data_IF_659934254372
#
_entry.id   IF_659934254372
#
_cell.length_a   1.000
_cell.length_b   1.000
_cell.length_c   1.000
_cell.angle_alpha   90.00
_cell.angle_beta   90.00
_cell.angle_gamma   90.00
#
_symmetry.space_group_name_H-M   'P 1'
#
loop_
_entity.id
_entity.type
_entity.pdbx_description
1 polymer ?
#
# COMPACT_ATOMS: atom_id res chain seq x y z
N UNK A 1 22.38 26.96 -11.54
CA UNK A 1 22.44 28.00 -10.50
C UNK A 1 22.76 27.13 -9.30
N UNK A 2 23.47 27.26 -7.61
CA UNK A 2 23.21 26.75 -6.90
C UNK A 2 21.90 27.27 -6.31
N UNK A 3 21.28 28.21 -6.54
CA UNK A 3 20.19 28.84 -5.59
C UNK A 3 18.59 27.86 -5.76
N UNK A 4 18.24 27.51 -5.10
CA UNK A 4 16.48 26.74 -5.00
C UNK A 4 15.85 27.32 -6.08
N UNK A 5 15.92 28.44 -6.35
CA UNK A 5 14.50 29.65 -6.90
C UNK A 5 15.68 30.13 -7.70
N UNK A 6 14.82 30.83 -9.18
CA UNK A 6 15.35 31.69 -9.79
C UNK A 6 14.37 32.25 -10.78
N UNK A 7 14.60 33.72 -10.88
CA UNK A 7 13.61 34.55 -11.91
C UNK A 7 14.08 34.82 -12.62
N UNK A 8 13.42 34.56 -13.86
CA UNK A 8 14.00 34.71 -15.17
C UNK A 8 12.75 34.99 -16.06
N UNK A 9 12.58 36.42 -17.04
CA UNK A 9 11.78 37.19 -17.30
C UNK A 9 10.26 37.05 -17.42
N UNK A 10 10.29 37.49 -16.22
CA UNK A 10 9.27 37.74 -14.90
C UNK A 10 8.45 36.15 -14.45
N UNK A 11 9.02 34.85 -15.24
CA UNK A 11 8.50 33.57 -14.25
C UNK A 11 9.78 33.32 -13.23
N UNK A 12 9.59 32.78 -12.19
CA UNK A 12 10.16 32.16 -10.86
C UNK A 12 9.66 30.74 -11.03
N UNK A 13 11.00 30.28 -11.56
CA UNK A 13 11.47 28.81 -10.97
C UNK A 13 11.91 28.62 -9.82
N UNK A 14 11.34 27.41 -9.82
CA UNK A 14 11.72 26.52 -8.38
C UNK A 14 12.14 25.36 -8.57
N UNK A 15 13.09 24.84 -8.00
CA UNK A 15 13.67 23.16 -7.94
C UNK A 15 13.13 21.95 -7.12
N UNK A 16 12.59 21.23 -7.45
CA UNK A 16 12.22 20.07 -7.03
C UNK A 16 12.72 18.90 -7.34
N UNK A 17 13.48 18.46 -6.22
CA UNK A 17 14.28 17.31 -5.76
C UNK A 17 14.03 16.00 -5.63
N UNK A 18 14.12 15.26 -5.67
CA UNK A 18 14.02 13.53 -5.27
C UNK A 18 15.42 13.28 -5.04
N UNK A 19 16.10 12.98 -3.53
CA UNK A 19 17.03 12.74 -2.92
C UNK A 19 17.49 14.73 -3.49
N UNK A 20 18.95 13.91 -3.96
CA UNK A 20 19.86 15.02 -4.64
C UNK A 20 19.64 15.09 -6.23
N UNK A 21 19.17 14.52 -6.94
CA UNK A 21 18.27 14.59 -8.17
C UNK A 21 17.73 15.76 -8.58
N UNK A 22 17.80 16.21 -9.38
CA UNK A 22 16.49 17.41 -9.83
C UNK A 22 15.72 16.99 -10.87
N UNK A 23 14.64 16.42 -9.99
CA UNK A 23 13.30 15.66 -10.58
C UNK A 23 12.53 17.04 -11.74
N UNK A 24 11.85 17.96 -10.79
CA UNK A 24 11.24 18.91 -11.55
C UNK A 24 11.46 20.00 -11.70
N UNK A 25 11.27 21.15 -12.42
CA UNK A 25 11.14 22.61 -12.18
C UNK A 25 9.63 22.98 -11.96
N UNK A 26 8.91 23.34 -11.05
CA UNK A 26 7.85 24.50 -10.60
C UNK A 26 8.01 26.16 -11.45
N UNK A 27 7.04 26.06 -12.26
CA UNK A 27 7.21 27.56 -12.47
C UNK A 27 5.78 28.42 -12.16
N UNK A 28 6.25 29.40 -11.42
CA UNK A 28 4.96 29.94 -10.75
C UNK A 28 5.03 31.56 -11.78
N UNK A 29 3.79 32.28 -12.08
CA UNK A 29 3.59 33.94 -12.67
C UNK A 29 2.67 33.87 -12.16
N UNK A 30 2.46 35.72 -12.48
CA UNK A 30 1.86 36.42 -11.82
C UNK A 30 1.77 37.42 -11.27
N UNK A 31 0.86 38.42 -10.90
CA UNK A 31 0.58 40.16 -11.28
C UNK A 31 1.18 40.18 -9.37
N UNK A 32 0.82 39.33 -8.91
CA UNK A 32 0.75 39.50 -7.16
C UNK A 32 2.38 39.73 -6.19
N UNK A 33 2.93 40.17 -5.72
CA UNK A 33 4.30 39.95 -4.78
C UNK A 33 3.91 38.84 -4.33
N UNK A 34 2.98 37.74 -3.78
CA UNK A 34 2.98 36.82 -3.22
C UNK A 34 3.23 35.45 -4.29
N UNK A 35 3.72 35.57 -5.54
CA UNK A 35 3.89 34.34 -6.57
C UNK A 35 5.20 33.81 -6.11
N UNK A 36 6.13 34.60 -5.03
CA UNK A 36 7.26 33.84 -4.93
C UNK A 36 7.12 32.86 -3.61
N UNK A 37 5.93 33.23 -2.69
CA UNK A 37 5.77 32.81 -1.43
C UNK A 37 5.22 31.47 -1.66
N UNK A 38 4.19 31.87 -2.65
CA UNK A 38 3.03 30.62 -3.28
C UNK A 38 3.58 29.96 -4.08
N UNK A 39 4.69 29.70 -5.04
CA UNK A 39 5.96 29.33 -5.44
C UNK A 39 6.27 28.17 -4.62
N UNK A 40 6.99 28.93 -3.67
CA UNK A 40 8.00 28.33 -2.65
C UNK A 40 6.82 27.71 -1.78
N UNK A 41 5.94 27.83 -1.34
CA UNK A 41 5.04 26.81 -0.49
C UNK A 41 4.93 25.13 -1.44
N UNK A 42 4.29 25.53 -2.59
CA UNK A 42 4.15 24.78 -3.81
C UNK A 42 5.04 23.54 -3.87
N UNK A 43 6.42 24.21 -4.34
CA UNK A 43 7.85 23.53 -4.64
C UNK A 43 7.91 22.26 -3.47
N UNK A 44 7.86 23.09 -2.21
CA UNK A 44 8.18 22.25 -1.19
C UNK A 44 6.96 21.40 -0.43
N UNK A 45 5.71 21.54 -0.85
CA UNK A 45 4.92 20.67 -0.72
C UNK A 45 4.55 19.21 -1.71
N UNK A 46 4.98 19.63 -2.99
CA UNK A 46 5.35 18.96 -4.15
C UNK A 46 5.88 18.05 -3.51
N UNK A 47 7.71 18.20 -2.94
CA UNK A 47 8.80 17.45 -2.71
C UNK A 47 8.59 16.62 -1.66
N UNK A 48 7.74 17.06 -0.57
CA UNK A 48 7.15 16.03 -0.09
C UNK A 48 6.44 15.28 0.14
N UNK A 49 5.45 15.48 -1.23
CA UNK A 49 4.39 14.87 -1.43
C UNK A 49 5.47 13.30 -2.98
N UNK A 50 6.74 13.71 -3.27
CA UNK A 50 6.84 12.77 -4.10
C UNK A 50 7.93 11.88 -3.27
N UNK A 51 8.21 12.17 -2.21
CA UNK A 51 8.97 11.88 -1.16
C UNK A 51 8.15 10.83 -0.05
N UNK A 52 6.58 10.97 0.23
CA UNK A 52 5.64 10.05 0.67
C UNK A 52 5.64 8.99 -0.36
N UNK A 53 5.33 9.26 -2.22
CA UNK A 53 4.80 8.28 -3.04
C UNK A 53 5.82 7.59 -2.98
N UNK A 54 7.18 7.76 -2.89
CA UNK A 54 8.71 6.76 -3.30
C UNK A 54 8.67 6.15 -1.89
N UNK A 55 8.49 6.41 -1.27
CA UNK A 55 8.54 5.52 -0.06
C UNK A 55 7.24 4.39 0.27
N UNK A 56 5.89 4.94 -0.26
CA UNK A 56 4.49 4.05 -0.37
C UNK A 56 4.78 2.88 -1.38
N UNK A 57 5.52 3.49 -2.89
CA UNK A 57 5.64 2.54 -3.98
C UNK A 57 6.61 1.81 -3.31
N UNK A 58 7.89 1.88 -2.80
CA UNK A 58 8.75 0.95 -2.44
C UNK A 58 8.23 -0.15 -1.64
N UNK A 59 7.64 0.54 -0.46
CA UNK A 59 7.09 -0.81 0.41
C UNK A 59 6.17 -2.04 -0.42
N UNK A 60 5.28 -1.41 -1.04
CA UNK A 60 3.97 -2.12 -2.32
C UNK A 60 4.86 -2.95 -2.86
N UNK A 61 5.80 -2.46 -3.20
CA UNK A 61 6.91 -2.98 -4.39
C UNK A 61 7.86 -4.45 -3.38
N UNK A 62 8.21 -3.90 -2.27
CA UNK A 62 8.22 -4.80 -1.48
C UNK A 62 7.60 -5.86 -0.87
N UNK A 63 6.51 -5.48 -0.41
CA UNK A 63 5.26 -6.34 -0.49
C UNK A 63 5.27 -7.14 -1.44
N UNK A 64 5.05 -7.23 -2.24
CA UNK A 64 4.17 -7.57 -3.84
C UNK A 64 5.61 -9.30 -4.22
N UNK A 65 6.68 -8.60 -3.98
CA UNK A 65 8.03 -9.13 -3.84
C UNK A 65 8.16 -10.87 -3.01
N UNK A 66 7.46 -10.31 -2.11
CA UNK A 66 7.26 -11.02 -0.86
C UNK A 66 6.68 -11.77 -0.78
N UNK A 67 4.91 -11.30 -0.73
CA UNK A 67 4.26 -12.13 -1.31
C UNK A 67 4.80 -13.26 -2.72
N UNK A 68 5.10 -12.61 -3.41
CA UNK A 68 5.32 -13.81 -4.89
C UNK A 68 6.52 -14.79 -4.44
N UNK A 69 7.22 -14.77 -3.57
CA UNK A 69 8.45 -15.49 -3.33
C UNK A 69 9.68 -15.75 -4.06
N UNK A 70 9.76 -14.07 -4.49
CA UNK A 70 11.17 -13.29 -5.32
C UNK A 70 12.31 -12.73 -4.05
N UNK A 71 12.18 -13.41 -3.25
CA UNK A 71 13.19 -12.49 -2.53
C UNK A 71 14.33 -13.19 -2.11
N UNK A 72 15.51 -13.12 -1.44
CA UNK A 72 16.43 -14.06 -0.68
C UNK A 72 16.24 -13.43 0.75
N UNK A 73 16.30 -13.94 1.73
CA UNK A 73 16.00 -14.39 3.05
C UNK A 73 16.60 -13.08 3.48
N UNK A 74 17.96 -12.67 3.05
CA UNK A 74 18.67 -11.59 3.47
C UNK A 74 18.46 -10.63 3.28
N UNK A 75 17.61 -10.15 1.88
CA UNK A 75 17.03 -9.09 1.04
C UNK A 75 15.91 -8.66 1.87
N UNK A 76 14.97 -10.05 2.17
CA UNK A 76 13.72 -9.53 3.28
C UNK A 76 14.06 -8.91 4.09
N UNK A 77 15.39 -9.41 5.24
CA UNK A 77 15.72 -8.48 6.39
C UNK A 77 16.15 -7.12 6.34
N UNK A 78 16.91 -7.05 5.33
CA UNK A 78 17.44 -5.74 4.96
C UNK A 78 16.60 -4.94 4.34
N UNK A 79 15.76 -5.30 3.54
CA UNK A 79 14.76 -4.28 2.96
C UNK A 79 13.81 -3.93 3.72
N UNK A 80 12.91 -4.91 4.66
CA UNK A 80 12.22 -4.35 6.26
C UNK A 80 12.73 -3.33 6.57
N UNK A 81 14.19 -3.62 7.26
CA UNK A 81 14.81 -2.43 7.98
C UNK A 81 15.15 -1.36 7.02
N UNK A 82 15.14 -1.49 6.20
CA UNK A 82 15.18 0.18 5.29
C UNK A 82 14.20 0.47 5.03
N UNK A 83 12.78 -0.14 5.10
CA UNK A 83 11.54 0.17 4.95
C UNK A 83 10.84 0.50 6.04
N UNK A 84 11.32 0.43 7.76
CA UNK A 84 10.66 0.50 8.67
C UNK A 84 9.78 0.00 8.83
N UNK A 85 9.97 -1.35 8.28
CA UNK A 85 8.65 -2.58 8.29
C UNK A 85 9.39 -3.52 9.84
N UNK A 86 8.36 -3.67 11.26
CA UNK A 86 8.89 -4.83 11.72
C UNK A 86 8.98 -6.30 11.24
N UNK A 87 9.52 -7.08 11.57
CA UNK A 87 9.98 -8.15 11.12
C UNK A 87 9.51 -9.50 11.86
N UNK A 88 9.30 -8.65 13.23
CA UNK A 88 8.79 -9.92 13.97
C UNK A 88 7.14 -10.08 14.62
N UNK A 89 6.68 -9.73 13.73
CA UNK A 89 4.97 -9.10 14.24
C UNK A 89 4.32 -10.36 13.88
N UNK A 90 2.76 -10.66 14.79
CA UNK A 90 1.98 -11.66 13.69
C UNK A 90 1.43 -11.13 12.63
N UNK A 91 1.04 -11.47 11.72
CA UNK A 91 0.59 -11.12 10.38
C UNK A 91 -0.34 -12.40 9.82
N UNK A 92 -1.46 -11.54 8.80
CA UNK A 92 -2.18 -12.93 8.08
C UNK A 92 -2.49 -12.25 7.03
N UNK A 93 -2.90 -12.91 6.13
CA UNK A 93 -3.13 -12.69 4.53
C UNK A 93 -4.35 -12.66 4.08
N UNK A 94 -5.29 -11.88 3.97
CA UNK A 94 -6.40 -11.99 3.27
C UNK A 94 -6.17 -12.04 1.30
N UNK A 95 -6.70 -12.53 0.90
CA UNK A 95 -6.81 -12.70 -0.92
C UNK A 95 -8.37 -12.13 -0.55
N UNK A 96 -8.89 -11.08 -1.51
CA UNK A 96 -9.92 -10.80 -1.73
C UNK A 96 -10.28 -10.58 -2.97
N UNK A 97 -11.13 -11.82 -3.95
CA UNK A 97 -11.58 -11.54 -5.26
C UNK A 97 -12.84 -10.84 -5.49
N UNK A 98 -12.85 -9.80 -6.37
CA UNK A 98 -14.03 -9.40 -6.73
C UNK A 98 -14.27 -9.08 -8.24
N UNK A 99 -15.47 -9.17 -8.53
CA UNK A 99 -16.56 -9.74 -10.18
C UNK A 99 -15.81 -8.72 -10.82
N UNK A 100 -14.67 -7.68 -11.24
CA UNK A 100 -14.32 -6.69 -11.91
C UNK A 100 -12.73 -7.08 -11.93
N UNK A 101 -11.87 -7.10 -13.43
CA UNK A 101 -11.20 -7.16 -13.59
C UNK A 101 -10.35 -5.51 -13.01
N UNK A 102 -9.18 -5.19 -12.11
CA UNK A 102 -8.41 -4.16 -11.95
C UNK A 102 -9.41 -3.01 -11.27
N UNK A 103 -10.07 -3.72 -10.06
CA UNK A 103 -11.20 -2.62 -9.44
C UNK A 103 -10.15 -1.76 -8.62
N UNK A 104 -10.28 -0.84 -9.12
CA UNK A 104 -8.91 0.73 -8.43
C UNK A 104 -9.76 1.04 -7.28
N UNK A 105 -11.07 0.82 -7.75
CA UNK A 105 -12.57 1.29 -6.77
C UNK A 105 -12.08 0.69 -5.08
N UNK A 106 -12.41 -0.71 -5.08
CA UNK A 106 -12.62 -1.17 -4.36
C UNK A 106 -11.16 -1.68 -3.73
N UNK A 107 -9.78 -1.48 -4.07
CA UNK A 107 -8.10 -1.29 -3.55
C UNK A 107 -8.10 0.06 -3.19
N UNK A 108 -8.32 1.22 -3.18
CA UNK A 108 -8.60 2.63 -3.00
C UNK A 108 -9.49 2.14 -1.52
N UNK A 109 -10.62 1.80 -1.81
CA UNK A 109 -11.40 1.78 -0.67
C UNK A 109 -11.14 1.28 1.24
N UNK A 110 -10.85 -0.10 0.18
CA UNK A 110 -9.83 -0.74 1.43
C UNK A 110 -8.22 -0.32 1.71
N UNK A 111 -8.10 0.50 1.24
CA UNK A 111 -6.69 1.48 1.33
C UNK A 111 -7.27 2.18 2.10
N UNK A 112 -8.37 3.19 1.98
CA UNK A 112 -8.71 3.75 2.92
C UNK A 112 -9.36 3.53 4.29
N UNK A 113 -9.81 2.35 4.64
CA UNK A 113 -10.47 1.74 5.37
C UNK A 113 -9.57 1.05 6.61
N UNK A 114 -8.63 0.00 6.00
CA UNK A 114 -7.79 -0.85 6.62
C UNK A 114 -6.49 0.42 6.91
N UNK A 115 -5.91 0.64 6.02
CA UNK A 115 -4.36 1.68 5.68
C UNK A 115 -4.30 2.91 6.72
N UNK A 116 -5.32 3.13 7.58
CA UNK A 116 -5.08 4.22 7.97
C UNK A 116 -4.10 4.05 9.71
N UNK A 117 -4.16 3.11 9.73
CA UNK A 117 -3.45 2.75 10.94
C UNK A 117 -1.64 2.66 10.50
N UNK A 118 -1.21 2.54 9.23
CA UNK A 118 0.08 2.51 8.70
C UNK A 118 0.67 1.37 8.82
N UNK A 119 0.23 -0.14 9.52
CA UNK A 119 0.70 -1.34 9.69
C UNK A 119 0.39 -2.08 8.98
N UNK A 120 -0.97 -2.20 7.95
CA UNK A 120 -1.53 -3.20 7.48
C UNK A 120 -1.09 -2.42 5.82
N UNK A 121 -0.84 -3.50 5.10
CA UNK A 121 -0.37 -3.49 3.72
C UNK A 121 -1.37 -3.52 2.23
N UNK A 122 -1.62 -3.24 1.61
CA UNK A 122 -2.64 -3.50 0.62
C UNK A 122 -2.28 -3.33 -0.68
N UNK A 123 -2.07 -4.51 -1.62
CA UNK A 123 -1.58 -4.64 -2.80
C UNK A 123 -2.16 -4.89 -3.71
N UNK A 124 -2.27 -5.08 -4.68
CA UNK A 124 -2.88 -6.23 -6.20
C UNK A 124 -1.17 -6.59 -6.64
N UNK A 125 -1.53 -8.04 -6.74
CA UNK A 125 -0.56 -8.75 -7.47
C UNK A 125 -1.04 -9.24 -8.80
N UNK A 126 -2.22 -8.98 -8.74
CA UNK A 126 -2.71 -9.66 -10.36
C UNK A 126 -3.74 -8.78 -10.23
N UNK A 127 -4.72 -9.06 -11.59
CA UNK A 127 -6.04 -8.07 -12.32
C UNK A 127 -7.18 -8.62 -11.19
N UNK A 128 -7.45 -10.04 -10.55
CA UNK A 128 -8.69 -10.01 -9.83
C UNK A 128 -8.63 -10.33 -8.39
N UNK A 129 -7.40 -9.80 -7.78
CA UNK A 129 -6.64 -10.02 -6.82
C UNK A 129 -6.30 -8.92 -5.70
N UNK A 130 -6.72 -8.38 -4.60
CA UNK A 130 -6.35 -7.35 -3.94
C UNK A 130 -5.90 -9.00 -2.76
N UNK A 131 -4.61 -8.08 -2.26
CA UNK A 131 -4.32 -8.87 -0.88
C UNK A 131 -4.12 -7.76 -0.01
N UNK A 132 -4.42 -8.20 1.87
CA UNK A 132 -4.28 -7.49 2.84
C UNK A 132 -3.51 -8.18 3.76
N UNK A 133 -2.15 -7.70 3.75
CA UNK A 133 -1.56 -8.29 4.92
C UNK A 133 -1.74 -7.70 6.36
N UNK A 134 -2.36 -7.73 7.21
CA UNK A 134 -2.83 -7.34 8.36
C UNK A 134 -1.68 -8.12 9.27
N UNK A 135 -1.36 -6.35 10.15
CA UNK A 135 -0.80 -6.99 11.16
C UNK A 135 -1.55 -7.17 12.13
N UNK A 136 -1.73 -7.97 13.20
CA UNK A 136 -2.64 -8.39 14.21
C UNK A 136 -1.54 -8.38 16.03
N UNK A 137 -2.53 -8.19 16.81
CA UNK A 137 -1.59 -8.01 17.94
C UNK A 137 -1.32 -8.80 18.69
N UNK A 138 -0.84 -9.12 19.95
CA UNK A 138 -0.88 -9.83 20.68
C UNK A 138 -1.44 -10.70 21.16
N UNK A 139 -2.90 -10.42 21.32
CA UNK A 139 -3.65 -11.36 21.85
C UNK A 139 -4.82 -11.95 20.88
N UNK A 140 -4.62 -10.84 19.74
CA UNK A 140 -5.51 -11.43 18.47
C UNK A 140 -5.21 -12.84 17.60
N UNK A 141 -6.36 -13.40 17.12
CA UNK A 141 -6.05 -14.71 16.53
C UNK A 141 -7.42 -15.12 15.24
N UNK A 142 -7.81 -15.82 15.05
CA UNK A 142 -8.87 -16.18 13.97
C UNK A 142 -9.88 -15.66 14.29
N UNK A 143 -10.48 -15.34 16.00
CA UNK A 143 -11.49 -14.62 15.57
C UNK A 143 -12.18 -13.05 14.93
N UNK A 144 -10.36 -12.59 15.36
CA UNK A 144 -10.06 -11.40 14.72
C UNK A 144 -10.06 -11.18 13.16
N UNK A 145 -9.55 -12.32 12.69
CA UNK A 145 -9.68 -13.01 11.23
C UNK A 145 -11.17 -12.70 10.36
N UNK A 146 -11.86 -13.50 11.16
CA UNK A 146 -13.33 -13.84 11.00
C UNK A 146 -13.83 -12.26 10.81
N UNK A 147 -13.69 -11.18 11.73
CA UNK A 147 -14.31 -9.71 11.76
C UNK A 147 -13.42 -9.32 11.16
N UNK A 148 -12.37 -9.36 10.87
CA UNK A 148 -11.76 -8.57 9.61
C UNK A 148 -12.30 -8.83 8.03
N UNK A 149 -12.87 -10.21 7.74
CA UNK A 149 -13.22 -10.90 6.66
C UNK A 149 -14.28 -10.10 6.28
N UNK A 150 -15.65 -9.78 7.87
CA UNK A 150 -16.49 -9.30 7.31
C UNK A 150 -16.80 -8.00 7.13
N UNK A 151 -15.83 -6.91 7.81
CA UNK A 151 -15.67 -5.74 7.75
C UNK A 151 -15.55 -5.58 6.22
N UNK A 152 -14.40 -6.45 5.96
CA UNK A 152 -14.00 -5.98 4.25
C UNK A 152 -15.05 -6.41 2.98
N UNK A 153 -15.67 -7.75 3.52
CA UNK A 153 -16.75 -8.24 2.87
C UNK A 153 -18.16 -7.03 2.95
N UNK A 154 -18.51 -6.29 4.31
CA UNK A 154 -19.68 -5.58 4.35
C UNK A 154 -19.44 -3.83 3.64
N UNK A 155 -17.86 -3.62 3.72
CA UNK A 155 -17.33 -2.51 2.70
C UNK A 155 -17.81 -2.61 1.61
N UNK A 156 -17.21 -3.71 0.82
CA UNK A 156 -17.29 -3.87 -0.71
C UNK A 156 -18.79 -3.64 -0.99
N UNK A 157 -19.62 -4.91 -0.48
CA UNK A 157 -21.12 -4.81 -0.50
C UNK A 157 -21.52 -3.27 -0.41
N UNK A 158 -21.72 -2.44 0.46
CA UNK A 158 -21.65 -1.18 0.58
C UNK A 158 -21.23 -0.52 -0.48
N UNK A 159 -20.42 -0.43 -1.79
CA UNK A 159 -20.17 0.20 -2.76
C UNK A 159 -20.57 -0.56 -4.20
N UNK A 160 -21.45 -1.87 -4.05
CA UNK A 160 -21.93 -2.38 -4.62
C UNK A 160 -21.25 -3.74 -5.36
N UNK A 161 -20.39 -3.49 -4.91
CA UNK A 161 -19.43 -5.25 -5.46
C UNK A 161 -20.22 -6.59 -5.28
N UNK A 162 -20.50 -7.50 -5.83
CA UNK A 162 -21.27 -8.32 -6.47
C UNK A 162 -19.99 -9.68 -6.42
N UNK A 163 -20.31 -10.63 -6.21
CA UNK A 163 -19.84 -11.99 -5.94
C UNK A 163 -18.02 -11.93 -5.51
N UNK A 164 -18.12 -11.31 -4.23
CA UNK A 164 -16.78 -11.13 -3.37
C UNK A 164 -16.98 -12.57 -3.03
N UNK A 165 -15.58 -13.46 -3.21
CA UNK A 165 -14.70 -14.53 -2.04
C UNK A 165 -13.37 -13.71 -1.21
N UNK A 166 -13.79 -13.78 -0.19
CA UNK A 166 -12.62 -13.78 0.70
C UNK A 166 -11.79 -15.31 1.39
N UNK A 167 -10.64 -15.29 1.16
CA UNK A 167 -9.83 -16.16 1.75
C UNK A 167 -8.63 -15.69 3.22
N UNK A 168 -7.99 -16.43 3.85
CA UNK A 168 -7.15 -16.08 4.58
C UNK A 168 -6.27 -17.25 5.08
N UNK A 169 -5.12 -16.87 5.40
CA UNK A 169 -3.71 -18.04 5.41
C UNK A 169 -3.46 -18.77 6.78
N UNK A 170 -2.67 -19.11 7.44
CA UNK A 170 -2.29 -19.26 8.37
C UNK A 170 -1.60 -18.06 9.18
N UNK A 171 -1.94 -17.21 10.34
CA UNK A 171 -1.19 -16.43 11.66
C UNK A 171 0.14 -17.04 10.86
N UNK A 172 1.42 -16.11 10.97
CA UNK A 172 2.48 -15.98 10.88
C UNK A 172 3.53 -15.27 11.68
N UNK A 173 4.08 -15.47 12.09
CA UNK A 173 5.28 -14.84 13.24
C UNK A 173 6.22 -13.56 12.91
N UNK A 174 6.92 -14.02 11.49
CA UNK A 174 7.54 -13.73 10.72
C UNK A 174 7.52 -12.89 9.62
N UNK A 175 8.01 -12.21 9.01
CA UNK A 175 7.39 -11.53 7.60
C UNK A 175 7.78 -12.60 7.06
N UNK A 176 8.94 -13.28 6.80
CA UNK A 176 9.56 -14.37 5.90
C UNK A 176 8.88 -15.25 5.48
N UNK A 177 7.48 -15.52 6.81
CA UNK A 177 6.85 -16.46 6.24
C UNK A 177 5.30 -15.82 5.53
N UNK A 178 5.30 -14.56 5.09
CA UNK A 178 4.39 -14.52 4.74
C UNK A 178 3.83 -14.67 3.16
N UNK A 179 4.65 -15.41 2.66
CA UNK A 179 4.53 -15.86 1.22
C UNK A 179 3.91 -17.12 1.43
N UNK A 180 4.61 -18.10 2.69
CA UNK A 180 3.54 -19.19 2.73
C UNK A 180 1.82 -18.99 3.12
N UNK A 181 1.64 -18.16 4.42
CA UNK A 181 0.29 -17.40 4.20
C UNK A 181 -0.17 -17.42 2.89
N UNK A 182 0.20 -16.41 2.21
CA UNK A 182 -0.35 -16.19 1.21
C UNK A 182 -0.66 -17.49 0.20
N UNK A 183 0.33 -17.92 0.01
CA UNK A 183 0.20 -19.59 -0.66
C UNK A 183 -1.51 -20.39 -0.03
N UNK A 184 -0.90 -20.27 0.90
CA UNK A 184 -2.48 -21.42 1.55
C UNK A 184 -3.63 -20.31 1.58
N UNK A 185 -3.57 -18.87 1.78
CA UNK A 185 -4.95 -18.51 1.23
C UNK A 185 -5.57 -18.44 -0.22
N UNK A 186 -4.25 -18.53 -1.24
CA UNK A 186 -4.70 -18.91 -2.35
C UNK A 186 -5.20 -19.86 -2.81
N UNK A 187 -4.95 -21.25 -2.34
CA UNK A 187 -5.26 -22.45 -2.36
C UNK A 187 -6.40 -22.62 -1.81
N UNK A 188 -6.92 -21.99 -0.45
CA UNK A 188 -7.94 -21.52 -0.04
C UNK A 188 -9.19 -21.78 -1.39
N UNK A 189 -8.76 -20.11 -1.70
CA UNK A 189 -9.64 -19.20 -2.82
C UNK A 189 -9.91 -19.97 -3.64
N UNK A 190 -8.75 -21.30 -4.73
CA UNK A 190 -9.30 -21.41 -5.64
C UNK A 190 -9.89 -23.09 -5.32
N UNK A 191 -9.35 -23.74 -4.26
CA UNK A 191 -10.26 -25.27 -3.47
C UNK A 191 -11.61 -24.53 -3.57
N UNK A 192 -11.97 -23.81 -2.66
CA UNK A 192 -13.30 -23.21 -2.06
C UNK A 192 -13.99 -22.60 -3.32
N UNK A 193 -15.09 -23.34 -3.64
CA UNK A 193 -16.02 -22.66 -4.59
C UNK A 193 -17.33 -22.07 -3.35
N UNK A 194 -16.61 -21.34 -2.33
CA UNK A 194 -17.13 -20.99 -1.04
C UNK A 194 -17.74 -19.33 -1.42
N UNK A 195 -18.76 -19.70 -1.63
CA UNK A 195 -19.76 -18.25 -0.93
C UNK A 195 -19.41 -18.58 0.62
N UNK A 196 -18.72 -17.56 1.04
CA UNK A 196 -18.78 -17.33 2.43
C UNK A 196 -19.58 -18.19 3.49
N UNK A 197 -19.15 -19.65 3.60
CA UNK A 197 -19.34 -20.69 4.44
C UNK A 197 -17.68 -21.13 5.47
N UNK A 198 -17.83 -20.91 6.51
CA UNK A 198 -16.92 -21.85 7.58
C UNK A 198 -16.56 -22.62 7.13
N UNK A 199 -14.69 -22.62 6.69
CA UNK A 199 -13.97 -23.61 7.14
C UNK A 199 -13.24 -23.78 8.36
N UNK A 200 -13.98 -24.14 9.39
CA UNK A 200 -13.12 -24.91 10.73
C UNK A 200 -11.85 -26.11 10.30
#
# INVERSE_FOLDING_TARGET
SPADSQVVNGYQFFKVFDEHQLEYILLASGDSDDVYMVGKIASFQIQNLLVAYKERFDKDNFIKNLLLDNLLLVDIYNRAKKLHIDTEVKRDIFIVETSRERDVSALDSLRSVLGGKGKDFITAVDEKNIIVVKELGPGDGYPEMDKTAHEILDLLKAEGEENIRIAYGTIVNDIKEVSKSYKEAKLALDVGTVSYTHLR
#
